data_IF_016649965741
#
_entry.id   IF_016649965741
#
_cell.length_a   1.000
_cell.length_b   1.000
_cell.length_c   1.000
_cell.angle_alpha   90.00
_cell.angle_beta   90.00
_cell.angle_gamma   90.00
#
_symmetry.space_group_name_H-M   'P 1'
#
loop_
_entity.id
_entity.type
_entity.pdbx_description
1 polymer ?
#
# COMPACT_ATOMS: atom_id res chain seq x y z
N UNK A 1 -19.47 -12.23 -10.83
CA UNK A 1 -18.20 -11.42 -10.35
C UNK A 1 -17.20 -12.60 -10.00
N UNK A 2 -16.00 -12.24 -10.78
CA UNK A 2 -15.14 -12.97 -10.50
C UNK A 2 -14.57 -12.17 -9.86
N UNK A 3 -14.26 -12.95 -8.39
CA UNK A 3 -13.68 -12.76 -6.89
C UNK A 3 -12.05 -12.44 -7.26
N UNK A 4 -10.95 -11.33 -6.96
CA UNK A 4 -10.37 -10.84 -7.67
C UNK A 4 -9.48 -11.54 -6.62
N UNK A 5 -8.51 -12.49 -6.80
CA UNK A 5 -7.35 -12.88 -6.35
C UNK A 5 -6.29 -11.89 -4.97
N UNK A 6 -5.88 -12.22 -4.12
CA UNK A 6 -5.35 -11.46 -2.98
C UNK A 6 -4.25 -11.01 -4.11
N UNK A 7 -3.58 -11.69 -4.88
CA UNK A 7 -2.54 -11.28 -5.44
C UNK A 7 -2.46 -9.84 -6.25
N UNK A 8 -3.23 -10.24 -7.39
CA UNK A 8 -4.21 -9.29 -7.79
C UNK A 8 -4.64 -7.89 -7.17
N UNK A 9 -5.37 -7.74 -6.29
CA UNK A 9 -5.57 -6.93 -4.99
C UNK A 9 -4.29 -6.36 -4.32
N UNK A 10 -3.55 -6.71 -4.18
CA UNK A 10 -2.19 -6.23 -3.84
C UNK A 10 -1.45 -5.51 -5.30
N UNK A 11 -1.10 -6.08 -6.07
CA UNK A 11 -0.54 -5.41 -6.94
C UNK A 11 -1.57 -3.95 -7.96
N UNK A 12 -2.99 -4.19 -8.02
CA UNK A 12 -3.67 -3.24 -8.24
C UNK A 12 -3.21 -1.85 -7.33
N UNK A 13 -3.35 -2.55 -5.76
CA UNK A 13 -3.60 -1.30 -4.86
C UNK A 13 -1.76 -0.67 -4.53
N UNK A 14 -0.90 -1.06 -5.31
CA UNK A 14 0.42 -0.26 -5.72
C UNK A 14 0.30 0.33 -6.87
N UNK A 15 -0.46 -0.07 -7.88
CA UNK A 15 -0.72 0.85 -9.15
C UNK A 15 -1.36 1.96 -8.68
N UNK A 16 -2.14 1.64 -8.01
CA UNK A 16 -3.17 2.94 -7.78
C UNK A 16 -2.33 3.84 -6.58
N UNK A 17 -1.70 3.39 -5.89
CA UNK A 17 -0.96 4.41 -5.07
C UNK A 17 0.20 4.98 -5.95
N UNK A 18 1.04 4.20 -6.66
CA UNK A 18 2.98 4.32 -6.52
C UNK A 18 2.99 4.02 -7.83
N UNK A 19 2.07 3.86 -9.09
CA UNK A 19 2.49 3.68 -10.54
C UNK A 19 3.27 5.27 -10.67
N UNK A 20 3.44 6.34 -10.03
CA UNK A 20 4.07 7.89 -10.53
C UNK A 20 5.22 7.75 -9.55
N UNK A 21 5.41 6.69 -8.48
CA UNK A 21 6.39 6.89 -8.11
C UNK A 21 8.05 6.14 -7.92
N UNK A 22 9.11 6.44 -7.61
CA UNK A 22 9.96 5.68 -8.13
C UNK A 22 10.09 3.70 -7.91
N UNK A 23 10.97 3.14 -7.63
CA UNK A 23 10.98 1.75 -8.00
C UNK A 23 10.71 1.31 -5.87
N UNK A 24 11.91 2.36 -5.24
CA UNK A 24 11.56 1.91 -3.93
C UNK A 24 10.48 2.15 -2.85
N UNK A 25 9.80 3.61 -3.94
CA UNK A 25 8.59 3.70 -3.29
C UNK A 25 7.66 3.23 -3.53
N UNK A 26 7.45 2.39 -4.94
CA UNK A 26 6.88 1.50 -5.20
C UNK A 26 6.42 0.15 -4.01
N UNK A 27 7.97 -0.33 -3.77
CA UNK A 27 8.11 -1.52 -2.58
C UNK A 27 7.98 -0.85 -1.51
N UNK A 28 8.26 0.53 -0.93
CA UNK A 28 8.05 0.89 0.26
C UNK A 28 6.32 0.64 0.88
N UNK A 29 5.70 0.99 -0.05
CA UNK A 29 4.05 0.88 -0.22
C UNK A 29 3.55 -0.67 -0.41
N UNK A 30 4.16 -1.68 -1.01
CA UNK A 30 4.12 -3.02 -0.88
C UNK A 30 4.48 -3.24 0.61
N UNK A 31 5.52 -2.93 1.35
CA UNK A 31 6.00 -2.90 2.55
C UNK A 31 4.84 -2.37 3.52
N UNK A 32 4.42 -1.39 3.20
CA UNK A 32 3.34 -1.13 4.22
C UNK A 32 2.13 -1.67 4.23
N UNK A 33 1.61 -2.34 2.76
CA UNK A 33 0.68 -3.12 3.14
C UNK A 33 0.64 -4.87 4.28
N UNK A 34 2.40 -5.31 3.13
CA UNK A 34 2.78 -6.46 3.99
C UNK A 34 2.35 -6.12 5.73
N UNK A 35 3.15 -5.04 6.28
CA UNK A 35 2.82 -4.83 7.77
C UNK A 35 1.60 -4.24 8.64
N UNK A 36 0.74 -3.43 7.60
CA UNK A 36 -0.45 -3.07 7.95
C UNK A 36 -1.08 -5.13 8.34
N UNK A 37 -0.99 -5.91 7.36
CA UNK A 37 -1.48 -7.59 7.57
C UNK A 37 -0.88 -8.22 8.66
N UNK A 38 -0.05 -8.04 8.76
CA UNK A 38 1.09 -8.52 9.96
C UNK A 38 0.65 -7.89 11.28
N UNK A 39 0.36 -6.41 11.41
CA UNK A 39 -0.55 -5.74 12.48
C UNK A 39 -1.37 -6.47 12.97
N UNK A 40 -2.35 -7.07 12.27
CA UNK A 40 -3.70 -7.69 12.42
C UNK A 40 -4.55 -6.98 13.29
N UNK A 41 -4.58 -5.65 12.98
CA UNK A 41 -5.99 -4.62 13.65
C UNK A 41 -6.88 -4.75 12.51
N UNK A 42 -7.98 -4.45 13.11
CA UNK A 42 -9.65 -4.37 13.35
C UNK A 42 -9.63 -3.07 11.72
N UNK A 43 -8.58 -1.75 12.58
CA UNK A 43 -7.96 -0.59 11.51
C UNK A 43 -7.94 -0.66 10.11
N UNK A 44 -7.00 -1.47 10.19
CA UNK A 44 -6.55 -1.80 9.04
C UNK A 44 -7.23 -2.25 7.98
N UNK A 45 -7.87 -3.70 8.42
CA UNK A 45 -8.86 -4.59 7.66
C UNK A 45 -8.64 -6.23 8.36
N UNK A 46 -7.42 -6.67 9.44
CA UNK A 46 -6.88 -7.56 10.05
C UNK A 46 -5.78 -8.26 9.32
N UNK A 47 -6.06 -9.34 9.32
CA UNK A 47 -4.59 -10.13 9.17
C UNK A 47 -4.07 -10.67 7.16
N UNK A 48 -5.48 -10.22 6.73
CA UNK A 48 -5.12 -10.96 5.14
C UNK A 48 -4.59 -9.61 4.22
N UNK A 49 -3.74 -9.38 3.38
CA UNK A 49 -3.47 -8.89 1.97
C UNK A 49 -4.62 -7.59 1.34
N UNK A 50 -5.58 -9.36 1.09
CA UNK A 50 -6.83 -8.65 0.61
C UNK A 50 -7.60 -7.56 1.20
N UNK A 51 -7.83 -8.12 2.92
CA UNK A 51 -8.87 -7.24 3.73
C UNK A 51 -8.15 -6.37 4.11
N UNK A 52 -6.75 -5.45 4.08
CA UNK A 52 -6.05 -4.40 4.16
C UNK A 52 -6.22 -3.66 3.53
N UNK A 53 -5.92 -4.15 1.78
CA UNK A 53 -6.40 -3.33 0.74
C UNK A 53 -7.78 -3.13 0.11
N UNK A 54 -9.17 -3.61 0.67
CA UNK A 54 -10.23 -3.60 0.67
C UNK A 54 -10.68 -3.04 1.56
N UNK A 55 -10.21 -2.52 2.84
CA UNK A 55 -10.77 -2.55 4.03
C UNK A 55 -10.84 -0.55 3.70
N UNK A 56 -12.69 -0.34 3.77
CA UNK A 56 -13.14 1.13 3.47
C UNK A 56 -12.41 2.38 4.01
N UNK A 57 -12.09 3.36 3.21
CA UNK A 57 -11.00 4.30 3.84
C UNK A 57 -9.47 3.89 3.84
N UNK A 58 -9.49 2.51 3.63
CA UNK A 58 -7.27 2.61 3.52
C UNK A 58 -6.50 2.93 2.20
N UNK A 59 -7.29 2.41 1.46
CA UNK A 59 -6.66 3.07 -0.03
C UNK A 59 -8.34 3.77 -0.99
N UNK A 60 -8.28 4.63 -1.25
CA UNK A 60 -9.24 5.29 -2.24
C UNK A 60 -9.70 4.33 -3.77
N UNK A 61 -8.70 3.88 -4.14
CA UNK A 61 -8.97 2.91 -5.40
C UNK A 61 -10.27 1.95 -5.02
N UNK A 62 -10.48 1.54 -4.25
CA UNK A 62 -11.44 0.57 -3.48
C UNK A 62 -12.83 1.26 -3.00
N UNK A 63 -12.55 1.83 -2.83
CA UNK A 63 -14.03 2.95 -2.21
C UNK A 63 -15.16 2.91 -3.06
N UNK A 64 -14.68 2.99 -4.27
CA UNK A 64 -16.08 2.53 -5.41
C UNK A 64 -16.53 1.45 -5.69
N UNK A 65 -17.87 1.12 -4.73
CA UNK A 65 -18.19 -0.28 -4.71
C UNK A 65 -18.69 -1.22 -5.91
N UNK A 66 -18.91 0.28 -7.15
CA UNK A 66 -19.43 -0.43 -8.53
C UNK A 66 -17.90 -1.42 -9.13
N UNK A 67 -16.58 -1.05 -8.77
CA UNK A 67 -15.99 -1.85 -8.93
C UNK A 67 -15.60 -3.50 -8.99
N UNK A 68 -16.70 -3.82 -8.99
CA UNK A 68 -16.63 -5.10 -8.95
C UNK A 68 -15.70 -6.36 -9.40
N UNK A 69 -14.72 -5.63 -10.26
CA UNK A 69 -13.98 -6.34 -11.95
C UNK A 69 -12.55 -5.82 -11.52
N UNK A 70 -12.24 -5.07 -10.69
CA UNK A 70 -10.59 -4.52 -10.60
C UNK A 70 -10.66 -3.13 -10.42
N UNK A 71 -9.53 -2.28 -10.32
CA UNK A 71 -9.01 -1.05 -11.25
C UNK A 71 -8.75 -1.16 -12.27
N UNK A 72 -8.63 0.26 -13.01
CA UNK A 72 -8.71 0.31 -14.40
C UNK A 72 -7.23 0.52 -14.28
N UNK A 73 -6.32 -0.97 -15.12
CA UNK A 73 -5.34 -0.62 -15.64
C UNK A 73 -4.99 0.26 -16.41
N UNK A 74 -4.57 1.44 -16.75
CA UNK A 74 -4.27 2.79 -17.93
C UNK A 74 -2.78 2.14 -18.64
N UNK A 75 -1.91 1.63 -17.93
CA UNK A 75 -0.38 1.52 -18.66
C UNK A 75 0.26 0.26 -18.26
N UNK A 76 -0.23 -0.90 -18.46
CA UNK A 76 0.46 -2.04 -18.95
C UNK A 76 1.30 -2.08 -18.45
N UNK A 77 2.28 -1.66 -19.11
CA UNK A 77 3.90 -1.74 -18.92
C UNK A 77 4.59 -1.27 -17.37
N UNK A 78 3.68 -0.06 -17.21
CA UNK A 78 3.87 0.17 -15.79
C UNK A 78 3.52 -0.83 -14.39
N UNK A 79 2.28 -1.34 -14.49
CA UNK A 79 1.33 -2.09 -13.87
C UNK A 79 2.72 -3.73 -13.91
N UNK A 80 2.92 -4.09 -14.94
CA UNK A 80 3.77 -5.29 -15.24
C UNK A 80 5.24 -4.88 -14.44
N UNK A 81 5.63 -3.67 -14.72
CA UNK A 81 6.92 -3.27 -13.83
C UNK A 81 6.60 -3.45 -12.37
N UNK A 82 5.77 -3.50 -11.86
CA UNK A 82 4.84 -2.95 -10.12
C UNK A 82 5.25 -4.42 -9.87
N UNK A 83 4.34 -5.16 -10.75
CA UNK A 83 4.49 -6.74 -9.96
C UNK A 83 5.54 -7.15 -10.40
N UNK A 84 6.73 -7.22 -11.22
CA UNK A 84 7.42 -7.95 -10.77
C UNK A 84 8.54 -7.00 -9.89
N UNK A 85 8.38 -6.03 -9.08
CA UNK A 85 8.98 -5.07 -8.59
C UNK A 85 8.69 -5.57 -7.07
N UNK A 86 7.22 -6.31 -7.12
CA UNK A 86 7.14 -6.25 -5.59
C UNK A 86 6.57 -7.89 -5.45
N UNK A 87 6.79 -8.30 -6.84
CA UNK A 87 6.20 -10.09 -6.29
C UNK A 87 7.38 -10.66 -5.33
N UNK A 88 8.27 -10.25 -5.31
CA UNK A 88 9.44 -10.85 -4.14
C UNK A 88 8.97 -10.43 -2.56
N UNK A 89 8.54 -9.50 -2.86
CA UNK A 89 7.91 -9.12 -1.17
C UNK A 89 6.39 -9.99 -0.83
N UNK A 90 5.52 -9.92 -1.66
CA UNK A 90 4.65 -10.89 -1.72
C UNK A 90 4.33 -12.39 -1.27
N UNK A 91 5.65 -13.02 -2.44
CA UNK A 91 6.24 -14.19 -2.20
C UNK A 91 6.96 -14.37 -0.92
N UNK A 92 7.19 -13.59 0.04
CA UNK A 92 8.39 -13.21 0.97
C UNK A 92 9.80 -13.82 0.58
N UNK A 93 10.18 -14.07 -0.64
CA UNK A 93 11.45 -14.23 -0.76
C UNK A 93 12.65 -12.91 -0.58
N UNK A 94 11.84 -11.74 -0.76
CA UNK A 94 12.19 -10.50 -0.44
C UNK A 94 11.84 -10.28 1.29
N UNK A 95 12.65 -10.43 2.12
CA UNK A 95 12.17 -10.56 3.93
C UNK A 95 12.25 -9.93 4.35
N UNK A 96 13.23 -8.90 4.42
CA UNK A 96 13.68 -7.64 4.88
C UNK A 96 13.26 -6.39 5.23
N UNK A 97 12.51 -5.99 5.65
CA UNK A 97 11.59 -4.88 5.87
C UNK A 97 12.58 -3.60 5.46
N UNK A 98 12.87 -2.60 4.72
CA UNK A 98 13.28 -1.47 4.51
C UNK A 98 13.13 -0.86 5.56
N UNK A 99 11.59 -0.73 5.58
CA UNK A 99 10.82 0.33 6.22
C UNK A 99 10.65 0.60 7.50
N UNK A 100 11.23 -0.36 8.10
CA UNK A 100 11.43 -0.67 9.80
C UNK A 100 9.88 -0.82 10.41
N UNK A 101 8.75 -1.62 9.53
CA UNK A 101 7.51 -1.26 9.86
C UNK A 101 6.49 -0.04 9.83
N UNK A 102 7.02 0.80 8.49
CA UNK A 102 6.24 1.57 8.45
C UNK A 102 4.74 1.35 8.10
N UNK A 103 3.91 1.57 8.00
CA UNK A 103 2.16 1.59 8.32
C UNK A 103 1.25 2.85 8.00
N UNK A 104 1.86 3.64 7.56
CA UNK A 104 1.35 5.08 7.50
C UNK A 104 2.41 5.75 5.77
N UNK A 105 1.47 6.50 5.39
CA UNK A 105 1.96 7.13 3.85
C UNK A 105 1.18 8.27 3.59
N UNK A 106 1.94 9.50 3.56
CA UNK A 106 0.62 10.12 2.58
C UNK A 106 1.69 11.30 1.51
N UNK A 107 0.87 11.89 0.99
CA UNK A 107 1.31 12.77 -0.05
C UNK A 107 1.42 14.17 0.58
N UNK A 108 2.97 14.78 0.57
CA UNK A 108 2.55 15.99 1.70
C UNK A 108 2.46 17.53 0.73
N UNK A 109 2.45 17.24 -0.67
CA UNK A 109 2.20 18.08 -1.40
C UNK A 109 0.46 17.97 -1.61
N UNK A 110 -0.41 16.78 -1.09
CA UNK A 110 -1.67 17.08 -1.57
C UNK A 110 -2.43 17.26 -0.30
N UNK A 111 -1.76 16.60 0.74
CA UNK A 111 -2.82 16.61 1.67
C UNK A 111 -2.08 17.20 3.06
N UNK A 112 -1.00 17.88 2.52
CA UNK A 112 -0.68 18.31 3.52
C UNK A 112 0.25 17.67 5.05
N UNK A 113 -0.18 17.86 6.27
CA UNK A 113 0.14 16.85 7.49
C UNK A 113 -0.84 16.59 8.43
N UNK A 114 -1.78 16.17 8.19
CA UNK A 114 -2.91 15.74 8.91
C UNK A 114 -2.47 15.13 10.15
N UNK A 115 -3.75 15.71 10.77
CA UNK A 115 -3.38 15.45 12.30
C UNK A 115 -2.91 14.04 12.81
N UNK A 116 -3.26 12.94 11.83
CA UNK A 116 -2.79 11.68 12.57
C UNK A 116 -1.23 11.38 12.52
N UNK A 117 -0.53 12.22 11.34
CA UNK A 117 0.90 12.55 11.71
C UNK A 117 1.67 12.50 12.70
N UNK A 118 1.04 13.23 13.85
CA UNK A 118 1.57 13.97 14.90
C UNK A 118 1.73 12.73 15.98
N UNK A 119 1.08 11.34 15.84
CA UNK A 119 0.87 10.18 16.49
C UNK A 119 2.17 9.33 15.91
N UNK A 120 2.73 9.56 14.87
CA UNK A 120 3.48 8.60 14.13
C UNK A 120 5.10 9.30 14.06
N UNK A 121 6.12 8.60 14.18
CA UNK A 121 7.28 8.66 13.59
C UNK A 121 7.30 9.17 12.41
N UNK A 122 8.05 9.92 11.74
CA UNK A 122 8.65 10.25 10.29
C UNK A 122 9.61 9.29 9.75
N UNK A 123 9.45 7.92 9.33
CA UNK A 123 10.49 7.02 8.42
C UNK A 123 11.51 7.75 7.69
N UNK A 124 11.03 8.21 6.10
CA UNK A 124 11.63 8.43 5.14
C UNK A 124 10.55 9.17 4.19
N UNK A 125 11.34 10.15 3.52
CA UNK A 125 10.69 10.46 2.48
C UNK A 125 11.26 9.99 1.02
N UNK A 126 10.17 9.66 0.01
CA UNK A 126 10.51 8.79 -1.14
C UNK A 126 9.37 9.33 -2.20
N UNK A 127 10.17 10.18 -3.36
CA UNK A 127 9.83 10.89 -4.32
C UNK A 127 8.40 11.75 -3.52
N UNK A 128 7.03 11.91 -3.67
CA UNK A 128 5.79 12.26 -3.38
C UNK A 128 5.79 11.71 -1.71
N UNK A 129 5.74 10.62 -2.02
CA UNK A 129 5.38 9.83 -0.41
C UNK A 129 6.14 10.59 0.86
N UNK A 130 5.68 10.41 2.40
CA UNK A 130 6.38 10.78 3.10
C UNK A 130 5.62 9.39 4.26
N UNK A 131 6.69 8.52 4.38
CA UNK A 131 6.11 7.49 4.77
C UNK A 131 6.86 7.70 6.44
N UNK A 132 5.57 6.96 7.40
CA UNK A 132 5.71 6.88 9.31
C UNK A 132 5.32 5.20 9.43
N UNK A 133 5.45 5.58 10.77
CA UNK A 133 5.66 4.25 12.28
C UNK A 133 4.81 5.11 13.16
N UNK A 134 3.30 3.99 13.27
CA UNK A 134 3.09 4.64 14.52
C UNK A 134 3.26 4.27 15.60
N UNK A 135 3.97 5.58 16.40
CA UNK A 135 3.86 5.76 17.97
C UNK A 135 3.34 4.32 18.59
N UNK A 136 3.23 3.26 18.59
CA UNK A 136 2.62 2.36 18.92
C UNK A 136 1.46 2.67 19.74
N UNK A 137 -0.31 2.20 19.82
CA UNK A 137 -1.37 2.39 20.22
C UNK A 137 -0.78 1.81 21.73
#
# INVERSE_FOLDING_TARGET
>A
MTDLSEEDVFYQTIYAEAQGECEEGQKWVAWVIMNRAQLDKDYWGGKSIKDVCLKGGQFECWNDKTRGTGIKIKYQKDYDAIVSRTRPIYLKVENQDPTGGADHYNNPKKESYPPWTKNCTEVKKIGNHQFYKSKSL
#
